data_IF_968356295963
#
_entry.id   IF_968356295963
#
_cell.length_a   1.000
_cell.length_b   1.000
_cell.length_c   1.000
_cell.angle_alpha   90.00
_cell.angle_beta   90.00
_cell.angle_gamma   90.00
#
_symmetry.space_group_name_H-M   'P 1'
#
loop_
_entity.id
_entity.type
_entity.pdbx_description
1 polymer ?
#
# COMPACT_ATOMS: atom_id res chain seq x y z
N UNK A 1 -2.67 -21.82 -20.76
CA UNK A 1 -2.76 -22.98 -20.83
C UNK A 1 -2.99 -23.49 -20.43
N UNK A 2 -2.90 -23.58 -20.32
CA UNK A 2 -3.09 -24.19 -19.96
C UNK A 2 -3.72 -25.10 -19.64
N UNK A 3 -3.40 -25.14 -20.64
CA UNK A 3 -3.73 -25.83 -20.68
C UNK A 3 -3.66 -26.89 -20.35
N UNK A 4 -3.68 -27.47 -19.84
CA UNK A 4 -3.75 -28.13 -19.54
C UNK A 4 -4.14 -28.41 -19.47
N UNK A 5 -3.74 -28.80 -19.22
CA UNK A 5 -4.72 -29.29 -19.19
C UNK A 5 -4.59 -29.89 -19.34
N UNK A 6 -4.61 -29.68 -19.10
CA UNK A 6 -5.69 -30.24 -19.75
C UNK A 6 -6.43 -31.23 -19.70
N UNK A 7 -6.34 -31.70 -19.11
CA UNK A 7 -7.47 -32.29 -18.85
C UNK A 7 -7.70 -32.01 -17.20
N UNK A 8 -9.17 -32.13 -17.54
CA UNK A 8 -10.12 -31.24 -15.93
C UNK A 8 -9.97 -32.15 -15.09
N UNK A 9 -9.13 -32.80 -14.54
CA UNK A 9 -9.21 -33.47 -12.95
C UNK A 9 -9.20 -32.45 -12.06
N UNK A 10 -8.99 -32.75 -11.30
CA UNK A 10 -9.02 -32.53 -9.74
C UNK A 10 -7.87 -31.55 -9.06
N UNK A 11 -7.31 -31.88 -10.17
CA UNK A 11 -5.83 -31.30 -9.70
C UNK A 11 -5.80 -29.85 -10.29
N UNK A 12 -6.29 -29.93 -11.75
CA UNK A 12 -6.19 -29.04 -12.88
C UNK A 12 -7.16 -27.99 -11.94
N UNK A 13 -8.19 -28.46 -11.58
CA UNK A 13 -9.00 -27.42 -10.97
C UNK A 13 -8.22 -26.31 -9.57
N UNK A 14 -8.12 -27.20 -9.30
CA UNK A 14 -7.21 -26.90 -7.67
C UNK A 14 -6.08 -25.88 -8.07
N UNK A 15 -5.60 -26.38 -8.79
CA UNK A 15 -4.16 -25.73 -9.86
C UNK A 15 -5.08 -24.07 -9.84
N UNK A 16 -5.78 -24.13 -10.64
CA UNK A 16 -6.85 -23.07 -11.65
C UNK A 16 -7.59 -22.24 -10.51
N UNK A 17 -8.10 -22.42 -9.65
CA UNK A 17 -8.15 -21.93 -8.41
C UNK A 17 -7.27 -21.39 -7.47
N UNK A 18 -6.14 -21.77 -7.44
CA UNK A 18 -4.88 -21.00 -6.44
C UNK A 18 -4.54 -19.85 -7.51
N UNK A 19 -4.55 -20.57 -8.67
CA UNK A 19 -3.80 -19.54 -9.94
C UNK A 19 -4.49 -17.86 -9.55
N UNK A 20 -6.22 -18.29 -9.75
CA UNK A 20 -7.19 -17.25 -9.99
C UNK A 20 -6.93 -16.26 -8.10
N UNK A 21 -7.44 -16.64 -7.16
CA UNK A 21 -6.65 -16.02 -6.44
C UNK A 21 -5.56 -15.85 -5.87
N UNK A 22 -4.25 -15.84 -6.83
CA UNK A 22 -3.27 -15.25 -6.85
C UNK A 22 -3.05 -14.54 -7.70
N UNK A 23 -3.68 -14.21 -8.79
CA UNK A 23 -4.05 -13.10 -9.47
C UNK A 23 -4.95 -12.07 -9.05
N UNK A 24 -5.59 -12.52 -8.57
CA UNK A 24 -7.17 -11.69 -7.75
C UNK A 24 -5.67 -10.59 -6.70
N UNK A 25 -5.13 -11.47 -5.85
CA UNK A 25 -4.08 -10.60 -4.61
C UNK A 25 -3.38 -9.71 -5.69
N UNK A 26 -2.87 -10.12 -6.62
CA UNK A 26 -1.84 -9.41 -7.18
C UNK A 26 -2.46 -8.10 -7.81
N UNK A 27 -3.44 -8.28 -8.59
CA UNK A 27 -4.24 -6.89 -9.10
C UNK A 27 -5.03 -6.31 -8.25
N UNK A 28 -5.21 -6.53 -6.62
CA UNK A 28 -5.91 -5.79 -5.33
C UNK A 28 -4.43 -4.99 -4.95
N UNK A 29 -3.31 -5.76 -5.21
CA UNK A 29 -1.90 -5.07 -4.61
C UNK A 29 -1.71 -3.65 -5.79
N UNK A 30 -1.66 -4.13 -6.46
CA UNK A 30 -1.56 -3.00 -7.58
C UNK A 30 -2.19 -1.77 -7.82
N UNK A 31 -3.69 -2.23 -7.55
CA UNK A 31 -4.32 -1.21 -7.69
C UNK A 31 -4.31 0.01 -6.28
N UNK A 32 -3.97 -0.97 -5.39
CA UNK A 32 -4.17 -0.29 -3.84
C UNK A 32 -2.95 0.79 -4.27
N UNK A 33 -1.72 0.09 -5.04
CA UNK A 33 -0.62 0.97 -4.92
C UNK A 33 -0.72 2.19 -6.11
N UNK A 34 -1.51 1.70 -7.09
CA UNK A 34 -1.69 2.99 -8.33
C UNK A 34 -2.58 4.01 -7.41
N UNK A 35 -3.65 3.80 -6.38
CA UNK A 35 -4.40 4.48 -6.13
C UNK A 35 -3.69 5.19 -5.23
N UNK A 36 -3.06 4.90 -4.12
CA UNK A 36 -2.13 5.23 -3.05
C UNK A 36 -1.16 6.47 -3.86
N UNK A 37 -0.40 6.18 -4.54
CA UNK A 37 0.58 6.40 -5.77
C UNK A 37 0.03 7.96 -6.32
N UNK A 38 -1.05 7.62 -6.67
CA UNK A 38 -1.49 8.86 -7.24
C UNK A 38 -2.27 10.03 -5.97
N UNK A 39 -2.19 9.28 -5.17
CA UNK A 39 -2.87 10.25 -3.62
C UNK A 39 -1.77 11.24 -3.23
N UNK A 40 -0.46 10.44 -2.90
CA UNK A 40 0.26 10.80 -2.06
C UNK A 40 1.22 12.19 -3.50
N UNK A 41 1.12 12.25 -4.66
CA UNK A 41 1.55 12.82 -5.47
C UNK A 41 0.77 13.98 -5.83
N UNK A 42 -0.69 13.73 -5.84
CA UNK A 42 -1.61 15.02 -5.83
C UNK A 42 -1.53 15.99 -4.60
N UNK A 43 -1.78 14.78 -3.21
CA UNK A 43 -1.45 15.90 -2.13
C UNK A 43 0.37 16.69 -1.64
N UNK A 44 1.09 15.97 -2.28
CA UNK A 44 2.64 16.21 -2.83
C UNK A 44 2.48 17.77 -3.77
N UNK A 45 1.94 17.91 -4.50
CA UNK A 45 1.75 19.17 -5.35
C UNK A 45 0.83 20.16 -4.44
N UNK A 46 0.13 19.60 -4.15
CA UNK A 46 -0.84 20.78 -3.25
C UNK A 46 -0.19 21.60 -2.70
N UNK A 47 0.98 20.90 -1.89
CA UNK A 47 2.29 21.53 -0.62
C UNK A 47 3.07 22.37 -1.37
N UNK A 48 3.37 22.05 -2.41
CA UNK A 48 4.61 22.65 -3.51
C UNK A 48 3.75 24.30 -3.66
N UNK A 49 2.55 24.43 -4.17
CA UNK A 49 1.72 25.55 -4.34
C UNK A 49 2.10 26.40 -3.17
N UNK A 50 2.07 25.76 -2.08
CA UNK A 50 1.98 26.66 -0.60
C UNK A 50 3.65 26.51 0.05
N UNK A 51 4.48 26.88 -1.22
CA UNK A 51 5.80 27.06 -0.90
C UNK A 51 6.95 25.64 -0.45
N UNK A 52 6.13 24.52 0.10
CA UNK A 52 6.75 23.35 0.51
C UNK A 52 7.86 22.90 -0.08
N UNK A 53 9.31 22.44 -0.03
CA UNK A 53 10.07 21.61 -0.11
C UNK A 53 9.85 20.38 -0.22
N UNK A 54 9.30 19.48 -0.75
CA UNK A 54 8.88 18.46 -0.71
C UNK A 54 10.28 17.31 -0.07
N UNK A 55 11.50 17.50 -0.51
CA UNK A 55 12.78 17.18 -0.76
C UNK A 55 12.92 17.09 0.72
N UNK A 56 12.93 18.29 1.18
CA UNK A 56 13.27 18.26 2.83
C UNK A 56 12.24 18.08 3.74
N UNK A 57 10.87 17.98 3.60
CA UNK A 57 10.13 17.20 4.05
C UNK A 57 10.06 16.01 3.98
N UNK A 58 10.83 15.38 3.02
CA UNK A 58 10.70 13.51 3.33
C UNK A 58 12.06 13.23 4.14
N UNK A 59 12.80 14.89 4.59
CA UNK A 59 13.52 13.64 5.74
C UNK A 59 13.21 14.30 6.90
N UNK A 60 11.68 14.48 7.13
CA UNK A 60 11.33 14.39 8.32
C UNK A 60 10.88 13.45 9.37
N UNK A 61 11.00 12.97 10.42
CA UNK A 61 10.89 12.24 10.63
C UNK A 61 9.02 12.12 11.29
N UNK A 62 8.18 10.39 11.14
CA UNK A 62 7.07 10.27 11.60
C UNK A 62 7.04 10.35 13.10
N UNK A 63 6.01 9.97 14.27
CA UNK A 63 5.70 9.98 14.87
C UNK A 63 6.40 8.31 15.14
N UNK A 64 6.14 8.43 16.74
CA UNK A 64 7.11 7.24 17.33
C UNK A 64 5.66 6.34 17.11
N UNK A 65 4.42 6.78 17.36
CA UNK A 65 3.32 5.43 17.19
C UNK A 65 3.21 4.96 15.84
N UNK A 66 3.19 6.21 14.66
CA UNK A 66 2.83 5.77 13.42
C UNK A 66 3.94 4.64 12.85
N UNK A 67 5.71 5.07 13.04
CA UNK A 67 6.61 4.47 13.28
C UNK A 67 6.35 2.75 13.51
N UNK A 68 5.78 2.48 14.72
CA UNK A 68 5.42 1.62 15.66
C UNK A 68 4.66 0.98 14.37
N UNK A 69 3.52 1.20 14.17
CA UNK A 69 2.57 0.73 13.52
C UNK A 69 3.47 0.27 12.00
N UNK A 70 3.87 0.84 11.33
CA UNK A 70 4.95 0.81 10.03
C UNK A 70 5.62 -0.23 10.34
N UNK A 71 6.58 -0.33 11.31
CA UNK A 71 6.92 -1.38 11.60
C UNK A 71 5.91 -2.83 11.44
N UNK A 72 5.19 -2.82 12.37
CA UNK A 72 4.22 -4.35 12.67
C UNK A 72 3.37 -4.30 11.31
N UNK A 73 3.07 -3.41 10.04
CA UNK A 73 3.29 -3.80 8.98
C UNK A 73 3.96 -4.06 7.80
N UNK A 74 4.85 -3.62 8.25
CA UNK A 74 6.72 -4.35 7.36
C UNK A 74 7.08 -5.57 7.60
N UNK A 75 6.49 -5.77 9.04
CA UNK A 75 7.26 -7.66 9.32
C UNK A 75 5.96 -8.28 8.83
N UNK A 76 4.47 -8.13 8.55
CA UNK A 76 3.52 -9.03 7.79
C UNK A 76 3.70 -9.08 6.06
N UNK A 77 4.59 -7.84 5.60
CA UNK A 77 5.32 -7.71 4.53
C UNK A 77 6.28 -8.49 4.09
N UNK A 78 7.38 -8.58 5.43
CA UNK A 78 8.25 -9.41 4.95
C UNK A 78 8.10 -10.87 5.01
N UNK A 79 6.66 -11.44 5.87
CA UNK A 79 6.52 -12.89 5.72
C UNK A 79 5.41 -12.87 4.90
N UNK A 80 4.92 -12.41 3.67
CA UNK A 80 3.83 -12.21 2.42
C UNK A 80 4.17 -13.56 1.93
N UNK A 81 4.79 -14.36 1.70
CA UNK A 81 5.54 -16.10 0.71
C UNK A 81 4.58 -16.75 1.91
N UNK A 82 4.51 -16.52 3.49
CA UNK A 82 3.94 -17.43 4.37
C UNK A 82 2.41 -17.16 4.69
N UNK A 83 2.07 -15.89 3.97
CA UNK A 83 0.56 -15.95 4.47
C UNK A 83 -0.27 -16.46 3.53
N UNK A 84 -1.42 -16.78 4.28
CA UNK A 84 -2.91 -17.19 3.29
C UNK A 84 -3.52 -16.24 2.69
N UNK A 85 -3.82 -16.69 1.51
CA UNK A 85 -5.16 -15.87 0.58
C UNK A 85 -6.17 -14.97 1.61
N UNK A 86 -6.39 -15.11 2.79
CA UNK A 86 -7.27 -14.33 3.58
C UNK A 86 -6.29 -13.11 4.66
N UNK A 87 -5.07 -14.00 4.68
CA UNK A 87 -4.61 -12.80 5.56
C UNK A 87 -3.71 -12.40 4.85
N UNK A 88 -3.17 -12.28 3.80
CA UNK A 88 -2.83 -11.32 2.48
C UNK A 88 -4.09 -10.34 1.85
N UNK A 89 -5.33 -10.60 1.72
CA UNK A 89 -6.59 -9.58 1.87
C UNK A 89 -6.14 -8.90 2.59
N UNK A 90 -6.85 -9.48 4.33
CA UNK A 90 -6.60 -8.72 5.83
C UNK A 90 -5.61 -7.40 4.99
N UNK A 91 -4.35 -7.69 4.84
CA UNK A 91 -2.59 -7.01 5.03
C UNK A 91 -3.22 -5.73 3.91
N UNK A 92 -3.48 -6.11 2.71
CA UNK A 92 -4.24 -5.29 1.70
C UNK A 92 -5.20 -4.21 2.37
N UNK A 93 -6.05 -4.65 2.86
CA UNK A 93 -7.20 -4.24 3.58
C UNK A 93 -6.63 -2.99 4.38
N UNK A 94 -5.80 -3.75 5.54
CA UNK A 94 -5.71 -2.69 6.38
C UNK A 94 -4.82 -1.58 5.38
N UNK A 95 -3.69 -1.79 5.24
CA UNK A 95 -2.79 -0.77 4.40
C UNK A 95 -3.96 0.44 3.55
N UNK A 96 -4.99 -0.32 2.77
CA UNK A 96 -5.67 0.65 2.47
C UNK A 96 -6.54 1.61 3.41
N UNK A 97 -6.82 0.75 4.38
CA UNK A 97 -7.53 2.04 5.73
C UNK A 97 -6.93 2.64 5.88
N UNK A 98 -5.85 2.50 6.34
CA UNK A 98 -4.35 3.22 6.78
C UNK A 98 -4.29 4.65 6.06
N UNK A 99 -3.92 4.02 4.59
CA UNK A 99 -3.60 5.48 3.94
C UNK A 99 -5.19 6.13 3.91
N UNK A 100 -5.96 5.65 3.66
CA UNK A 100 -7.60 6.36 3.39
C UNK A 100 -7.47 7.20 4.79
N UNK A 101 -7.40 6.82 6.04
CA UNK A 101 -7.47 7.78 6.90
C UNK A 101 -6.22 8.74 7.18
N UNK A 102 -5.41 8.54 6.54
CA UNK A 102 -4.15 9.75 6.25
C UNK A 102 -4.78 10.67 5.22
N UNK A 103 -5.29 10.19 4.22
CA UNK A 103 -5.83 11.30 2.93
C UNK A 103 -6.85 12.00 3.88
N UNK A 104 -7.29 11.82 4.31
CA UNK A 104 -8.70 12.16 5.03
C UNK A 104 -7.83 13.47 6.22
N UNK A 105 -7.06 13.12 6.65
CA UNK A 105 -6.57 13.69 7.45
C UNK A 105 -5.38 14.82 6.74
N UNK A 106 -5.07 14.24 5.85
CA UNK A 106 -4.38 15.30 4.79
C UNK A 106 -5.52 16.58 4.62
N UNK A 107 -6.70 16.32 3.85
CA UNK A 107 -7.29 16.83 3.31
C UNK A 107 -8.36 18.13 4.67
N UNK A 108 -8.57 16.99 6.03
CA UNK A 108 -8.97 18.00 6.73
C UNK A 108 -7.99 19.26 7.39
N UNK A 109 -6.95 19.07 7.32
CA UNK A 109 -5.89 20.22 7.48
C UNK A 109 -5.84 21.27 6.69
N UNK A 110 -5.53 20.65 5.46
CA UNK A 110 -5.40 21.45 3.81
C UNK A 110 -6.42 22.39 3.47
N UNK A 111 -7.84 22.08 4.35
CA UNK A 111 -8.73 22.54 4.17
C UNK A 111 -9.13 23.75 4.61
N UNK A 112 -8.53 23.47 5.95
CA UNK A 112 -8.59 24.60 7.52
C UNK A 112 -7.20 25.21 7.50
N UNK A 113 -6.40 25.16 5.80
CA UNK A 113 -5.26 26.32 5.94
C UNK A 113 -3.92 26.05 6.89
N UNK A 114 -3.77 24.73 7.75
CA UNK A 114 -3.21 24.28 8.09
C UNK A 114 -1.91 23.80 7.53
N UNK A 115 -1.14 23.92 6.85
CA UNK A 115 -0.54 23.43 5.96
C UNK A 115 0.68 22.78 6.76
N UNK A 116 1.24 23.08 8.25
CA UNK A 116 1.96 22.31 9.09
C UNK A 116 1.22 21.16 9.40
N UNK A 117 0.25 21.02 9.38
CA UNK A 117 -0.24 19.53 9.96
C UNK A 117 -0.73 18.60 8.85
N UNK A 118 -0.95 19.72 7.56
CA UNK A 118 -1.02 18.70 6.05
C UNK A 118 0.33 18.40 6.45
N UNK A 119 1.76 19.16 5.83
CA UNK A 119 2.86 18.36 5.61
C UNK A 119 2.91 16.93 6.20
N UNK A 120 2.61 17.68 7.93
CA UNK A 120 2.69 15.88 8.91
C UNK A 120 2.43 14.55 8.20
N UNK A 121 0.79 15.12 7.53
CA UNK A 121 0.45 13.84 7.06
C UNK A 121 0.78 13.27 5.77
N UNK A 122 1.38 14.49 4.95
CA UNK A 122 1.96 13.61 3.49
C UNK A 122 3.54 13.32 4.27
N UNK A 123 3.96 13.14 5.07
CA UNK A 123 5.30 12.43 5.70
C UNK A 123 4.54 10.96 5.76
N UNK A 124 3.64 10.91 6.78
CA UNK A 124 3.10 9.43 6.43
C UNK A 124 2.36 8.72 5.57
N UNK A 125 1.74 9.53 4.77
CA UNK A 125 1.09 8.95 3.29
C UNK A 125 2.53 8.70 2.67
N UNK A 126 4.22 9.07 2.64
CA UNK A 126 4.89 8.85 1.76
C UNK A 126 5.64 7.79 2.17
N UNK A 127 5.68 7.25 3.46
CA UNK A 127 6.05 6.25 4.36
C UNK A 127 4.84 4.98 3.77
N UNK A 128 3.94 5.35 3.68
CA UNK A 128 2.67 4.30 3.34
C UNK A 128 3.26 3.92 2.14
N UNK A 129 3.44 4.53 0.85
CA UNK A 129 3.79 4.45 -0.27
C UNK A 129 4.87 3.42 -0.25
N UNK A 130 6.10 3.95 0.56
CA UNK A 130 7.02 2.86 0.88
C UNK A 130 6.81 1.61 0.58
N UNK A 131 6.46 1.43 1.47
CA UNK A 131 5.77 -0.17 2.57
C UNK A 131 4.62 -0.52 1.01
N UNK A 132 4.00 0.00 0.59
CA UNK A 132 3.56 -0.58 -0.49
C UNK A 132 4.22 -1.31 -1.49
N UNK A 133 5.55 -0.09 -1.91
CA UNK A 133 6.09 -0.38 -3.46
C UNK A 133 7.01 -1.72 -2.71
N UNK A 134 7.28 -1.93 -1.32
CA UNK A 134 7.82 -3.54 -0.95
C UNK A 134 7.27 -4.50 -0.83
N UNK A 135 5.45 -4.31 -0.48
CA UNK A 135 4.61 -5.25 -0.63
C UNK A 135 4.60 -5.58 -2.59
N UNK A 136 4.34 -4.95 -3.07
CA UNK A 136 4.44 -4.66 -4.62
C UNK A 136 5.78 -5.71 -4.94
N UNK A 137 6.88 -5.36 -4.38
CA UNK A 137 8.41 -6.22 -4.48
C UNK A 137 8.33 -7.73 -4.17
N UNK A 138 7.81 -7.57 -3.01
CA UNK A 138 7.55 -9.25 -1.97
C UNK A 138 6.13 -10.00 -3.19
N UNK A 139 5.44 -9.26 -3.40
CA UNK A 139 4.35 -10.50 -4.09
C UNK A 139 4.97 -10.90 -5.82
N UNK A 140 5.81 -10.10 -5.63
CA UNK A 140 6.83 -10.23 -7.30
C UNK A 140 7.84 -11.45 -7.25
N UNK A 141 8.02 -11.36 -5.72
CA UNK A 141 9.44 -12.19 -5.89
C UNK A 141 9.17 -13.68 -5.36
N UNK A 142 7.22 -14.06 -4.50
CA UNK A 142 6.79 -15.00 -4.39
C UNK A 142 5.87 -15.41 -5.77
N UNK A 143 5.86 -15.00 -6.75
CA UNK A 143 5.19 -15.00 -7.81
C UNK A 143 6.38 -16.51 -8.68
#
# INVERSE_FOLDING_TARGET
QLMVLCHPDKFAGAATFEQRAAAKRAADVNEAYGVLRHAVRRAGHLLELHGVDLQALERQPASPDFLFEQMMLRERVQDFDSLTSSEASALVSDIESAYNETQNAFVAHYDRDDINGACAKWVEFHFQQKLLDELVRAQRQAA
#
